data_IF_945540202808
#
_entry.id   IF_945540202808
#
_cell.length_a   1.000
_cell.length_b   1.000
_cell.length_c   1.000
_cell.angle_alpha   90.00
_cell.angle_beta   90.00
_cell.angle_gamma   90.00
#
_symmetry.space_group_name_H-M   'P 1'
#
loop_
_entity.id
_entity.type
_entity.pdbx_description
1 polymer ?
#
# COMPACT_ATOMS: atom_id res chain seq x y z
N UNK A 1 -3.61 41.24 -26.64
CA UNK A 1 -2.24 40.47 -26.98
C UNK A 1 -1.53 41.50 -28.10
N UNK A 2 -0.50 42.37 -27.49
CA UNK A 2 0.53 43.20 -28.42
C UNK A 2 0.97 42.19 -28.61
N UNK A 3 1.19 42.30 -30.22
CA UNK A 3 2.30 41.75 -31.32
C UNK A 3 3.37 41.94 -30.63
N UNK A 4 4.44 41.07 -30.50
CA UNK A 4 5.82 41.63 -29.97
C UNK A 4 6.47 41.58 -31.45
N UNK A 5 6.80 42.43 -32.18
CA UNK A 5 7.47 42.46 -33.74
C UNK A 5 8.89 41.45 -33.50
N UNK A 6 8.87 40.70 -34.73
CA UNK A 6 9.28 39.07 -34.48
C UNK A 6 10.82 40.08 -34.79
N UNK A 7 10.78 41.29 -35.42
CA UNK A 7 12.41 42.06 -35.62
C UNK A 7 13.21 42.25 -34.25
N UNK A 8 12.68 42.74 -32.87
CA UNK A 8 13.03 43.14 -31.73
C UNK A 8 13.70 41.29 -31.54
N UNK A 9 12.75 40.39 -31.91
CA UNK A 9 13.12 39.11 -31.36
C UNK A 9 14.52 38.83 -31.97
N UNK A 10 14.79 38.67 -33.57
CA UNK A 10 15.89 38.61 -34.23
C UNK A 10 17.16 39.34 -33.66
N UNK A 11 16.86 40.61 -33.25
CA UNK A 11 17.63 41.41 -33.05
C UNK A 11 18.96 41.22 -31.39
N UNK A 12 18.09 40.62 -30.31
CA UNK A 12 18.03 40.00 -29.55
C UNK A 12 18.43 38.79 -28.79
N UNK A 13 18.29 38.37 -30.05
CA UNK A 13 18.85 36.57 -30.47
C UNK A 13 20.75 37.07 -30.67
N UNK A 14 20.27 37.92 -32.03
CA UNK A 14 22.05 38.19 -32.25
C UNK A 14 22.89 38.88 -31.63
N UNK A 15 22.14 39.75 -30.61
CA UNK A 15 23.01 40.29 -29.34
C UNK A 15 23.31 39.39 -28.41
N UNK A 16 22.71 38.30 -28.35
CA UNK A 16 23.03 36.66 -27.08
C UNK A 16 23.92 36.15 -28.09
N UNK A 17 23.65 36.07 -28.63
CA UNK A 17 24.36 34.79 -29.58
C UNK A 17 25.81 34.98 -29.54
N UNK A 18 26.38 35.64 -29.03
CA UNK A 18 27.93 35.33 -28.74
C UNK A 18 28.40 35.13 -27.53
N UNK A 19 27.08 35.29 -26.52
CA UNK A 19 27.44 34.78 -24.98
C UNK A 19 26.62 33.37 -24.85
N UNK A 20 25.71 32.69 -25.98
CA UNK A 20 25.31 32.07 -25.92
C UNK A 20 26.37 31.09 -26.34
N UNK A 21 27.03 31.09 -27.59
CA UNK A 21 28.35 30.77 -28.25
C UNK A 21 29.50 30.28 -26.76
N UNK A 22 29.66 31.67 -26.30
CA UNK A 22 30.75 31.55 -25.41
C UNK A 22 30.48 30.68 -24.24
N UNK A 23 29.44 30.38 -23.91
CA UNK A 23 28.65 29.67 -22.64
C UNK A 23 28.18 28.22 -23.09
N UNK A 24 28.14 27.91 -24.49
CA UNK A 24 28.49 26.53 -24.93
C UNK A 24 29.43 26.03 -24.96
N UNK A 25 30.39 26.59 -25.52
CA UNK A 25 32.02 26.20 -25.85
C UNK A 25 32.79 25.96 -24.10
N UNK A 26 32.19 26.60 -23.21
CA UNK A 26 32.59 26.86 -21.61
C UNK A 26 31.64 25.51 -21.02
N UNK A 27 30.81 25.12 -21.75
CA UNK A 27 30.00 23.65 -21.21
C UNK A 27 30.53 22.36 -20.46
N UNK A 28 31.26 21.98 -21.93
CA UNK A 28 32.09 20.58 -21.43
C UNK A 28 32.93 20.90 -20.64
N UNK A 29 33.53 21.73 -20.24
CA UNK A 29 34.81 22.20 -19.22
C UNK A 29 34.21 22.31 -17.99
N UNK A 30 33.09 22.91 -17.67
CA UNK A 30 32.47 22.69 -16.42
C UNK A 30 31.71 21.10 -16.07
N UNK A 31 31.34 20.43 -16.99
CA UNK A 31 30.96 19.35 -17.20
C UNK A 31 32.11 18.83 -17.09
N UNK A 32 32.07 18.52 -15.27
CA UNK A 32 32.75 16.96 -14.94
C UNK A 32 31.83 15.66 -15.11
N UNK A 33 32.48 14.77 -15.85
CA UNK A 33 32.14 13.92 -16.50
C UNK A 33 31.72 12.79 -15.22
N UNK A 34 31.44 12.40 -14.15
CA UNK A 34 31.16 11.43 -13.21
C UNK A 34 31.99 10.12 -13.56
N UNK A 35 32.86 10.27 -13.07
CA UNK A 35 33.40 8.82 -13.13
C UNK A 35 32.11 7.55 -12.64
N UNK A 36 31.74 6.64 -14.11
CA UNK A 36 30.94 5.91 -13.59
C UNK A 36 31.30 4.49 -12.64
N UNK A 37 30.25 4.17 -11.75
CA UNK A 37 30.25 3.54 -10.68
C UNK A 37 30.47 2.09 -11.28
N UNK A 38 29.48 1.92 -12.27
CA UNK A 38 29.79 0.37 -13.23
C UNK A 38 30.43 0.54 -14.59
N UNK A 39 30.38 -0.90 -14.76
CA UNK A 39 31.01 -1.14 -16.32
C UNK A 39 29.95 -0.58 -17.10
N UNK A 40 30.31 0.76 -18.40
CA UNK A 40 29.40 0.46 -19.04
C UNK A 40 28.56 -0.71 -19.69
N UNK A 41 29.10 -1.79 -19.99
CA UNK A 41 28.73 -2.78 -21.24
C UNK A 41 27.58 -4.32 -19.72
N UNK A 42 28.08 -3.82 -18.23
CA UNK A 42 27.20 -4.15 -16.90
C UNK A 42 25.69 -3.32 -17.08
N UNK A 43 25.71 -2.01 -17.11
CA UNK A 43 24.75 -0.92 -17.15
C UNK A 43 23.66 -1.30 -18.24
N UNK A 44 24.53 -1.93 -19.55
CA UNK A 44 23.61 -2.08 -20.86
C UNK A 44 23.20 -3.26 -20.53
N UNK A 45 23.21 -4.34 -19.55
CA UNK A 45 23.27 -5.67 -19.51
C UNK A 45 21.63 -5.25 -18.37
N UNK A 46 22.09 -4.17 -17.47
CA UNK A 46 21.12 -4.42 -16.26
C UNK A 46 19.79 -3.67 -17.01
N UNK A 47 19.94 -2.52 -17.78
CA UNK A 47 18.98 -1.83 -18.85
C UNK A 47 18.10 -2.83 -19.52
N UNK A 48 18.75 -4.01 -20.18
CA UNK A 48 17.90 -5.09 -21.24
C UNK A 48 17.40 -6.12 -20.01
N UNK A 49 17.81 -6.28 -18.84
CA UNK A 49 17.17 -7.33 -18.03
C UNK A 49 16.00 -6.59 -17.27
N UNK A 50 16.08 -5.50 -17.22
CA UNK A 50 15.09 -4.48 -16.71
C UNK A 50 13.74 -4.67 -17.74
N UNK A 51 14.39 -4.05 -19.33
CA UNK A 51 12.82 -3.83 -19.37
C UNK A 51 12.32 -5.43 -20.30
N UNK A 52 13.18 -6.88 -20.09
CA UNK A 52 12.58 -8.12 -20.46
C UNK A 52 11.66 -8.18 -19.27
N UNK A 53 12.23 -8.11 -17.73
CA UNK A 53 11.68 -7.81 -16.70
C UNK A 53 9.94 -7.24 -16.75
N UNK A 54 10.37 -5.92 -17.32
CA UNK A 54 9.12 -5.29 -17.57
C UNK A 54 8.13 -5.43 -18.35
N UNK A 55 8.40 -5.85 -19.42
CA UNK A 55 7.77 -7.13 -20.85
C UNK A 55 6.89 -8.09 -20.24
N UNK A 56 7.69 -9.09 -19.35
CA UNK A 56 6.87 -10.42 -19.29
C UNK A 56 6.02 -9.91 -18.10
N UNK A 57 6.10 -8.69 -17.30
CA UNK A 57 5.42 -8.32 -16.17
C UNK A 57 3.79 -7.54 -16.43
N UNK A 58 4.25 -7.38 -17.52
CA UNK A 58 3.06 -6.24 -18.29
C UNK A 58 2.46 -7.33 -19.08
N UNK A 59 2.80 -8.83 -19.78
CA UNK A 59 2.11 -9.25 -20.83
C UNK A 59 1.56 -11.02 -19.66
N UNK A 60 1.96 -10.73 -18.64
CA UNK A 60 1.20 -11.31 -17.42
C UNK A 60 -0.23 -12.10 -17.52
N UNK A 61 -0.91 -10.90 -17.81
CA UNK A 61 -2.61 -11.50 -18.05
C UNK A 61 -2.64 -11.99 -19.26
N UNK A 62 -1.37 -12.06 -20.58
CA UNK A 62 -2.29 -12.59 -21.65
C UNK A 62 -1.11 -14.06 -21.83
N UNK A 63 -0.06 -13.85 -21.73
CA UNK A 63 1.15 -15.10 -21.80
C UNK A 63 1.16 -15.88 -20.90
N UNK A 64 0.60 -15.62 -19.15
CA UNK A 64 0.90 -16.52 -18.03
C UNK A 64 2.20 -15.58 -17.37
N UNK A 65 2.04 -16.19 -16.32
CA UNK A 65 3.31 -15.57 -15.21
C UNK A 65 4.78 -16.62 -15.54
N UNK A 66 4.54 -17.33 -16.31
CA UNK A 66 5.85 -18.36 -16.69
C UNK A 66 7.19 -17.54 -16.55
N UNK A 67 6.72 -16.35 -17.64
CA UNK A 67 8.72 -15.50 -18.38
C UNK A 67 8.89 -14.82 -17.03
N UNK A 68 7.71 -14.26 -16.07
CA UNK A 68 8.77 -13.33 -15.10
C UNK A 68 9.30 -14.00 -14.01
N UNK A 69 9.75 -15.06 -13.70
CA UNK A 69 10.76 -16.27 -12.80
C UNK A 69 11.70 -15.70 -13.36
N UNK A 70 12.16 -15.95 -14.94
CA UNK A 70 13.00 -16.32 -15.71
C UNK A 70 13.52 -14.68 -15.61
N UNK A 71 12.75 -13.77 -15.98
CA UNK A 71 13.19 -12.40 -15.98
C UNK A 71 13.80 -11.78 -14.70
N UNK A 72 13.17 -12.13 -13.40
CA UNK A 72 13.82 -12.00 -12.39
C UNK A 72 15.42 -12.83 -11.91
N UNK A 73 15.46 -13.79 -12.60
CA UNK A 73 16.57 -14.43 -12.11
C UNK A 73 17.71 -14.33 -13.39
N UNK A 74 17.35 -13.94 -14.37
CA UNK A 74 17.88 -13.17 -15.12
C UNK A 74 19.07 -11.83 -14.52
N UNK A 75 18.00 -10.77 -13.91
CA UNK A 75 18.28 -9.52 -13.42
C UNK A 75 19.68 -9.74 -12.00
N UNK A 76 18.87 -11.18 -11.50
CA UNK A 76 19.79 -11.11 -10.78
C UNK A 76 21.31 -12.05 -10.64
N UNK A 77 20.88 -12.75 -11.97
CA UNK A 77 22.47 -12.95 -12.26
C UNK A 77 23.52 -11.56 -12.09
N UNK A 78 22.89 -10.74 -13.19
CA UNK A 78 23.44 -9.38 -13.38
C UNK A 78 24.04 -8.83 -11.93
N UNK A 79 22.91 -8.55 -10.92
CA UNK A 79 22.85 -7.90 -9.57
C UNK A 79 24.28 -8.69 -8.94
N UNK A 80 24.51 -10.15 -8.97
CA UNK A 80 26.05 -10.80 -8.20
C UNK A 80 26.82 -9.91 -8.93
N UNK A 81 26.55 -9.94 -10.46
CA UNK A 81 28.18 -9.48 -11.02
C UNK A 81 28.72 -7.73 -10.65
N UNK A 82 27.49 -7.27 -10.29
CA UNK A 82 27.87 -5.77 -9.90
C UNK A 82 28.84 -5.68 -8.38
N UNK A 83 28.86 -6.89 -7.70
CA UNK A 83 29.30 -6.85 -6.69
C UNK A 83 29.12 -5.50 -5.43
N UNK A 84 27.68 -5.33 -5.59
CA UNK A 84 27.02 -3.92 -4.93
C UNK A 84 25.66 -4.60 -4.32
N UNK A 85 25.78 -4.20 -2.42
CA UNK A 85 24.63 -5.17 -1.86
C UNK A 85 23.24 -4.86 -2.39
N UNK A 86 23.00 -3.36 -3.09
CA UNK A 86 21.91 -2.50 -3.17
C UNK A 86 21.34 -3.54 -4.36
N UNK A 87 22.23 -4.08 -5.22
CA UNK A 87 21.92 -4.70 -6.42
C UNK A 87 21.60 -5.89 -5.57
N UNK A 88 22.57 -6.96 -5.23
CA UNK A 88 22.14 -8.10 -4.83
C UNK A 88 20.92 -8.27 -3.62
N UNK A 89 20.47 -7.37 -2.74
CA UNK A 89 19.31 -7.66 -2.00
C UNK A 89 18.31 -7.17 -2.81
N UNK A 90 18.17 -6.41 -3.45
CA UNK A 90 17.28 -5.89 -5.07
C UNK A 90 16.70 -7.48 -5.47
N UNK A 91 17.90 -7.95 -5.89
CA UNK A 91 17.61 -9.15 -6.85
C UNK A 91 17.45 -10.33 -5.94
N UNK A 92 17.47 -10.08 -4.92
CA UNK A 92 17.19 -11.35 -3.90
C UNK A 92 15.32 -11.13 -3.67
N UNK A 93 15.46 -9.82 -3.01
CA UNK A 93 13.80 -9.68 -2.82
C UNK A 93 12.80 -9.56 -3.95
N UNK A 94 13.38 -9.41 -5.48
CA UNK A 94 12.64 -10.14 -6.42
C UNK A 94 12.23 -11.22 -6.75
N UNK A 95 13.59 -12.26 -6.63
CA UNK A 95 13.34 -13.41 -6.72
C UNK A 95 12.26 -13.83 -5.17
N UNK A 96 12.29 -13.65 -4.46
CA UNK A 96 11.78 -13.87 -3.15
C UNK A 96 9.95 -13.88 -3.50
N UNK A 97 9.84 -12.09 -4.24
CA UNK A 97 8.28 -12.02 -4.21
C UNK A 97 8.22 -12.96 -5.43
N UNK A 98 8.83 -13.12 -6.42
CA UNK A 98 8.44 -13.52 -7.52
C UNK A 98 8.24 -15.32 -7.28
N UNK A 99 8.65 -16.08 -6.12
CA UNK A 99 8.20 -17.37 -6.09
C UNK A 99 7.01 -17.27 -4.78
N UNK A 100 6.52 -16.00 -4.47
CA UNK A 100 5.23 -15.76 -4.32
C UNK A 100 4.07 -16.25 -5.07
N UNK A 101 4.21 -15.47 -6.28
CA UNK A 101 3.45 -15.38 -7.90
C UNK A 101 2.65 -17.36 -8.14
N UNK A 102 3.58 -18.33 -7.44
CA UNK A 102 2.64 -19.42 -7.59
C UNK A 102 1.70 -19.53 -6.86
N UNK A 103 1.30 -18.99 -5.82
CA UNK A 103 0.29 -18.89 -4.92
C UNK A 103 -0.99 -18.32 -5.77
N UNK A 104 -2.37 -19.62 -5.13
CA UNK A 104 -3.56 -19.72 -5.49
C UNK A 104 -3.88 -18.09 -6.02
N UNK A 105 -3.70 -17.24 -4.52
CA UNK A 105 -4.10 -16.18 -4.25
C UNK A 105 -3.06 -14.94 -4.29
N UNK A 106 -2.89 -13.92 -5.17
CA UNK A 106 -2.05 -13.43 -5.15
C UNK A 106 -2.61 -12.29 -4.69
N UNK A 107 -1.52 -11.52 -2.68
CA UNK A 107 -2.10 -10.30 -2.70
C UNK A 107 -1.81 -9.30 -3.14
N UNK A 108 -2.96 -8.50 -3.62
CA UNK A 108 -3.07 -6.84 -3.95
C UNK A 108 -1.84 -6.41 -4.05
N UNK A 109 -0.86 -6.11 -2.24
CA UNK A 109 0.39 -5.54 -2.08
C UNK A 109 1.53 -5.60 -2.88
N UNK A 110 1.46 -6.65 -2.49
CA UNK A 110 2.58 -8.20 -3.90
C UNK A 110 2.55 -7.43 -4.61
N UNK A 111 1.31 -7.69 -5.56
CA UNK A 111 1.24 -7.31 -7.27
C UNK A 111 1.11 -5.66 -7.32
N UNK A 112 1.11 -4.27 -6.28
CA UNK A 112 1.57 -3.24 -6.20
C UNK A 112 2.87 -2.98 -5.96
N UNK A 113 3.31 -3.89 -5.10
CA UNK A 113 5.02 -4.04 -4.71
C UNK A 113 5.69 -4.34 -6.06
N UNK A 114 5.78 -5.25 -6.60
CA UNK A 114 5.86 -5.59 -7.91
C UNK A 114 6.49 -4.71 -9.41
N UNK A 115 4.69 -4.16 -9.36
CA UNK A 115 4.98 -3.26 -10.41
C UNK A 115 5.36 -2.15 -10.05
N UNK A 116 5.49 -1.55 -8.75
CA UNK A 116 5.93 -0.07 -8.35
C UNK A 116 7.60 -0.62 -8.30
N UNK A 117 7.97 -1.74 -7.95
CA UNK A 117 9.60 -1.97 -7.91
C UNK A 117 10.69 -1.63 -9.47
N UNK A 118 9.73 -2.83 -10.89
CA UNK A 118 9.71 -3.22 -11.94
C UNK A 118 9.81 -1.66 -13.13
N UNK A 119 8.91 -0.80 -12.70
CA UNK A 119 8.50 0.35 -12.85
C UNK A 119 10.04 1.30 -12.53
N UNK A 120 10.23 1.09 -11.40
CA UNK A 120 11.49 1.93 -11.00
C UNK A 120 12.68 1.74 -11.81
N UNK A 121 12.45 0.47 -11.95
CA UNK A 121 14.26 0.15 -12.85
C UNK A 121 14.02 -0.28 -13.89
N UNK A 122 12.94 0.37 -14.78
CA UNK A 122 12.74 0.54 -16.34
C UNK A 122 13.60 2.00 -16.71
N UNK A 123 14.29 2.90 -15.97
CA UNK A 123 14.71 4.07 -16.03
C UNK A 123 15.93 3.86 -17.13
N UNK A 124 16.24 4.94 -17.87
CA UNK A 124 17.53 4.96 -18.57
C UNK A 124 18.54 4.70 -18.40
N UNK A 125 19.22 5.21 -17.46
CA UNK A 125 20.01 5.74 -16.44
C UNK A 125 21.10 3.97 -16.34
N UNK A 126 19.90 3.51 -15.46
CA UNK A 126 19.82 1.85 -15.07
C UNK A 126 20.65 2.10 -13.54
N UNK A 127 21.74 1.49 -13.76
CA UNK A 127 22.42 1.43 -11.79
C UNK A 127 23.54 2.85 -11.68
N UNK A 128 23.61 3.63 -12.71
CA UNK A 128 24.06 5.10 -12.69
C UNK A 128 23.34 5.82 -12.40
N UNK A 129 21.76 5.63 -11.96
CA UNK A 129 20.97 6.74 -11.33
C UNK A 129 20.78 7.02 -10.56
N UNK A 130 20.99 8.39 -10.01
CA UNK A 130 21.98 8.97 -9.12
C UNK A 130 20.96 8.94 -7.36
N UNK A 131 20.14 8.24 -7.87
CA UNK A 131 18.95 7.47 -6.39
C UNK A 131 18.93 6.17 -6.30
N UNK A 132 19.61 5.24 -7.17
CA UNK A 132 19.54 3.77 -7.62
C UNK A 132 19.67 3.68 -6.35
N UNK A 133 20.43 3.54 -4.97
CA UNK A 133 20.60 2.63 -3.67
C UNK A 133 19.67 3.11 -3.14
N UNK A 134 19.01 4.56 -2.73
CA UNK A 134 17.50 4.67 -1.82
C UNK A 134 16.75 3.85 -2.58
N UNK A 135 16.66 3.72 -4.20
CA UNK A 135 15.32 3.46 -4.43
C UNK A 135 15.77 1.67 -4.36
N UNK A 136 16.45 1.16 -4.36
CA UNK A 136 17.00 0.14 -4.22
C UNK A 136 16.93 -0.76 -3.12
N UNK A 137 16.79 -0.29 -2.12
CA UNK A 137 16.75 -0.17 -0.71
C UNK A 137 15.13 -0.21 -0.24
N UNK A 138 14.53 1.02 -0.64
CA UNK A 138 13.16 0.98 -0.56
C UNK A 138 12.26 0.59 -0.82
N UNK A 139 12.42 -0.62 -2.47
CA UNK A 139 12.05 -1.49 -2.77
C UNK A 139 12.48 -2.88 -2.64
N UNK A 140 13.73 -3.34 -2.01
CA UNK A 140 14.05 -4.35 -1.49
C UNK A 140 12.92 -4.76 -0.37
N UNK A 141 12.72 -3.71 0.61
CA UNK A 141 12.54 -3.52 2.02
C UNK A 141 11.00 -3.87 1.89
N UNK A 142 10.33 -3.06 0.73
CA UNK A 142 8.59 -3.56 0.69
C UNK A 142 8.17 -4.96 -0.38
N UNK A 143 9.39 -4.98 -1.14
CA UNK A 143 9.13 -6.99 -1.32
C UNK A 143 9.60 -7.54 -0.40
N UNK A 144 10.46 -8.01 0.67
CA UNK A 144 10.45 -8.34 0.93
C UNK A 144 9.26 -8.45 2.41
N UNK A 145 8.96 -7.38 2.67
CA UNK A 145 7.82 -7.11 3.60
C UNK A 145 6.54 -8.18 3.20
N UNK A 146 6.14 -7.59 1.81
CA UNK A 146 4.93 -8.79 1.24
C UNK A 146 5.47 -10.08 1.10
N UNK A 147 6.94 -10.57 0.88
CA UNK A 147 6.86 -11.67 0.53
C UNK A 147 7.23 -12.70 1.76
N UNK A 148 7.11 -11.50 2.91
CA UNK A 148 7.11 -12.32 4.60
C UNK A 148 5.36 -12.51 5.46
N UNK A 149 4.62 -11.82 4.43
CA UNK A 149 3.32 -11.47 4.85
C UNK A 149 2.54 -12.62 4.85
N UNK A 150 1.97 -13.29 5.95
CA UNK A 150 1.19 -14.12 5.80
C UNK A 150 -0.43 -13.88 5.43
N UNK A 151 -1.36 -14.86 4.92
CA UNK A 151 -2.54 -14.33 4.87
C UNK A 151 -3.19 -13.51 5.41
N UNK A 152 -2.95 -13.64 7.00
CA UNK A 152 -3.27 -13.21 7.80
C UNK A 152 -3.48 -11.87 7.81
N UNK A 153 -2.50 -11.39 7.25
CA UNK A 153 -1.79 -9.67 8.25
C UNK A 153 -2.51 -8.91 6.48
N UNK A 154 -3.73 -9.23 6.13
CA UNK A 154 -4.50 -8.55 4.63
C UNK A 154 -5.57 -7.68 5.36
N UNK A 155 -5.99 -7.33 6.66
CA UNK A 155 -7.17 -6.95 7.08
C UNK A 155 -6.34 -5.44 7.31
N UNK A 156 -7.25 -4.46 6.54
CA UNK A 156 -6.78 -3.07 6.41
C UNK A 156 -7.24 -2.09 7.53
N UNK A 157 -5.73 -2.18 8.20
CA UNK A 157 -5.67 -1.01 9.58
C UNK A 157 -6.64 0.11 9.65
N UNK A 158 -6.81 1.05 8.14
CA UNK A 158 -7.83 2.00 8.15
C UNK A 158 -9.27 1.55 8.01
N UNK A 159 -9.44 0.28 7.67
CA UNK A 159 -11.01 -0.26 7.45
C UNK A 159 -11.01 -1.14 9.19
N UNK A 160 -10.14 -1.65 9.81
CA UNK A 160 -10.37 -1.74 11.85
C UNK A 160 -10.25 -0.42 12.23
N UNK A 161 -9.94 0.43 12.03
CA UNK A 161 -10.32 1.96 12.21
C UNK A 161 -11.43 2.46 12.16
N UNK A 162 -11.46 2.64 11.25
CA UNK A 162 -13.22 2.81 10.68
C UNK A 162 -14.19 2.45 11.33
N UNK A 163 -14.19 0.94 11.50
CA UNK A 163 -15.07 0.05 12.32
C UNK A 163 -15.05 0.40 13.52
N UNK A 164 -13.99 0.26 14.31
CA UNK A 164 -14.00 0.90 15.68
C UNK A 164 -14.58 2.24 15.87
N UNK A 165 -14.34 3.04 15.09
CA UNK A 165 -15.02 4.34 15.44
C UNK A 165 -16.71 4.64 15.49
N UNK A 166 -16.79 3.91 13.93
CA UNK A 166 -18.43 3.91 13.76
C UNK A 166 -19.13 2.67 15.24
N UNK A 167 -18.17 1.56 15.39
CA UNK A 167 -18.62 0.85 16.38
C UNK A 167 -18.72 1.58 17.91
N UNK A 168 -17.87 2.57 18.39
CA UNK A 168 -18.06 3.06 19.29
C UNK A 168 -19.38 4.14 19.89
N UNK A 169 -19.20 4.82 18.05
CA UNK A 169 -20.45 5.82 18.31
C UNK A 169 -21.94 4.98 18.33
N UNK A 170 -21.50 4.05 17.84
CA UNK A 170 -23.21 2.94 18.34
C UNK A 170 -23.51 2.61 19.59
N UNK A 171 -22.35 2.22 19.81
CA UNK A 171 -22.61 1.04 21.50
C UNK A 171 -22.56 2.71 22.57
N UNK A 172 -22.12 4.21 21.85
CA UNK A 172 -22.71 5.19 22.87
C UNK A 172 -24.29 5.01 22.38
N UNK A 173 -24.74 5.09 21.59
CA UNK A 173 -26.23 5.44 20.65
C UNK A 173 -27.17 4.19 21.68
N UNK A 174 -26.61 3.39 21.93
CA UNK A 174 -27.08 2.06 22.81
C UNK A 174 -27.16 2.39 24.51
N UNK A 175 -26.16 3.01 24.73
CA UNK A 175 -26.15 3.74 25.80
C UNK A 175 -26.93 4.86 26.52
N UNK A 176 -27.31 5.55 25.31
CA UNK A 176 -28.05 6.51 25.53
C UNK A 176 -29.76 6.19 25.45
N UNK A 177 -29.59 5.01 24.45
CA UNK A 177 -31.15 4.21 24.34
C UNK A 177 -31.44 3.39 25.55
N UNK A 178 -30.59 3.20 26.10
CA UNK A 178 -30.77 2.49 27.45
C UNK A 178 -30.74 3.24 28.91
N UNK A 179 -30.65 4.47 28.43
CA UNK A 179 -30.74 5.48 29.69
C UNK A 179 -32.15 6.32 29.41
N UNK A 180 -32.53 6.30 28.42
CA UNK A 180 -34.40 7.03 28.52
C UNK A 180 -35.34 6.22 29.35
N UNK A 181 -36.31 7.21 29.55
CA UNK A 181 -37.19 6.65 30.31
C UNK A 181 -38.21 6.37 29.77
N UNK A 182 -39.32 5.86 28.80
CA UNK A 182 -38.50 4.31 29.55
C UNK A 182 -37.46 3.94 28.53
N UNK A 183 -36.87 3.12 28.63
CA UNK A 183 -35.70 2.29 27.41
C UNK A 183 -36.30 2.17 25.94
N UNK A 184 -35.38 2.92 25.39
CA UNK A 184 -35.87 2.09 24.19
C UNK A 184 -35.23 0.94 23.20
N UNK A 185 -35.86 0.01 24.06
CA UNK A 185 -35.87 -1.43 23.06
C UNK A 185 -35.85 -1.41 21.65
N UNK A 186 -36.16 -0.75 20.89
CA UNK A 186 -36.28 -0.78 19.46
C UNK A 186 -35.17 -0.30 19.26
N UNK A 187 -34.32 0.88 19.37
CA UNK A 187 -33.07 1.39 19.05
C UNK A 187 -32.23 0.40 19.52
N UNK A 188 -32.09 -0.27 20.52
CA UNK A 188 -31.43 -1.19 21.10
C UNK A 188 -30.89 -2.16 20.71
N UNK A 189 -32.16 -2.83 20.37
CA UNK A 189 -32.21 -4.18 19.27
C UNK A 189 -31.90 -3.72 17.90
N UNK A 190 -31.72 -2.48 17.28
CA UNK A 190 -31.60 -1.65 16.30
C UNK A 190 -30.27 -1.91 15.75
N UNK A 191 -29.81 -1.12 16.85
CA UNK A 191 -28.03 -0.66 16.87
C UNK A 191 -27.46 -2.04 17.25
N UNK A 192 -27.70 -2.42 18.01
CA UNK A 192 -27.06 -4.42 18.56
C UNK A 192 -26.99 -5.23 16.88
N UNK A 193 -27.90 -4.70 15.94
CA UNK A 193 -27.93 -5.87 14.78
C UNK A 193 -27.21 -5.10 13.80
N UNK A 194 -27.29 -4.04 13.38
CA UNK A 194 -26.30 -3.15 12.66
C UNK A 194 -25.03 -3.58 12.72
N UNK A 195 -24.61 -3.38 14.12
CA UNK A 195 -23.19 -3.46 14.71
C UNK A 195 -22.37 -5.38 14.32
N UNK A 196 -23.53 -5.63 14.72
CA UNK A 196 -23.41 -7.49 14.22
C UNK A 196 -23.51 -7.78 13.04
N UNK A 197 -24.46 -7.26 11.96
CA UNK A 197 -24.45 -7.14 10.21
C UNK A 197 -22.37 -6.73 9.81
N UNK A 198 -22.07 -5.59 10.43
CA UNK A 198 -21.03 -4.62 9.97
C UNK A 198 -19.80 -5.98 10.59
N UNK A 199 -19.97 -6.25 11.51
CA UNK A 199 -19.16 -7.54 12.06
C UNK A 199 -18.45 -8.39 11.10
N UNK A 200 -20.16 -8.84 10.77
CA UNK A 200 -19.95 -10.50 9.95
C UNK A 200 -19.30 -9.84 8.71
N UNK A 201 -19.33 -8.76 8.61
CA UNK A 201 -18.58 -8.28 6.77
C UNK A 201 -17.54 -8.36 6.75
N UNK A 202 -17.27 -7.55 8.22
CA UNK A 202 -15.28 -7.75 8.49
C UNK A 202 -14.87 -9.26 8.94
N UNK A 203 -15.87 -10.11 9.19
CA UNK A 203 -15.29 -11.51 9.86
C UNK A 203 -14.79 -11.02 11.61
N UNK A 204 -14.70 -10.00 11.58
CA UNK A 204 -14.74 -9.82 13.25
C UNK A 204 -15.93 -11.04 14.11
N UNK A 205 -15.60 -11.91 14.10
CA UNK A 205 -16.60 -12.78 14.66
C UNK A 205 -17.18 -12.68 16.16
N UNK A 206 -15.90 -12.17 16.85
CA UNK A 206 -16.19 -12.32 18.55
C UNK A 206 -17.09 -10.70 19.23
N UNK A 207 -16.58 -9.92 18.03
CA UNK A 207 -17.68 -8.73 17.96
C UNK A 207 -19.31 -8.85 17.41
N UNK A 208 -19.34 -9.91 16.52
CA UNK A 208 -20.50 -10.27 15.96
C UNK A 208 -21.12 -11.30 16.99
N UNK A 209 -20.94 -11.90 17.53
CA UNK A 209 -21.70 -12.92 18.32
C UNK A 209 -21.75 -12.33 19.61
N UNK A 210 -21.16 -11.22 20.30
CA UNK A 210 -21.58 -10.49 21.62
C UNK A 210 -22.81 -9.31 21.13
N UNK A 211 -22.82 -8.85 19.93
CA UNK A 211 -23.98 -7.63 19.71
C UNK A 211 -24.60 -8.70 19.18
N UNK A 212 -24.68 -9.69 18.65
CA UNK A 212 -26.30 -10.87 18.57
C UNK A 212 -26.54 -11.05 19.78
N UNK A 213 -26.06 -11.17 20.57
CA UNK A 213 -26.39 -12.25 21.97
C UNK A 213 -27.34 -10.98 22.97
N UNK A 214 -26.60 -9.46 22.77
CA UNK A 214 -27.16 -8.88 23.11
C UNK A 214 -28.62 -7.79 22.80
N UNK A 215 -28.42 -8.83 21.36
CA UNK A 215 -29.96 -8.05 20.49
C UNK A 215 -31.43 -9.08 21.40
N UNK A 216 -30.53 -10.26 21.72
CA UNK A 216 -31.54 -11.29 22.13
C UNK A 216 -31.80 -11.57 23.61
N UNK A 217 -30.92 -10.66 24.28
CA UNK A 217 -31.08 -10.33 25.43
C UNK A 217 -32.11 -9.00 25.66
N UNK A 218 -31.91 -8.34 25.05
CA UNK A 218 -33.09 -7.06 24.53
C UNK A 218 -34.50 -7.29 24.31
N UNK A 219 -34.32 -8.39 23.59
CA UNK A 219 -35.76 -8.70 22.84
C UNK A 219 -36.61 -9.29 23.47
N UNK A 220 -35.38 -10.93 24.30
CA UNK A 220 -36.70 -11.28 25.56
C UNK A 220 -36.91 -10.59 26.42
N UNK A 221 -36.22 -9.26 27.15
CA UNK A 221 -36.47 -8.25 28.47
C UNK A 221 -37.29 -7.12 27.74
N UNK A 222 -37.80 -7.21 26.46
CA UNK A 222 -38.18 -5.96 26.09
C UNK A 222 -39.52 -5.29 26.43
N UNK A 223 -40.56 -6.04 27.42
CA UNK A 223 -40.97 -5.73 28.56
C UNK A 223 -41.06 -4.89 30.03
N UNK A 224 -39.43 -5.64 30.14
CA UNK A 224 -39.24 -5.35 31.75
C UNK A 224 -37.75 -4.73 31.58
N UNK A 225 -37.57 -3.98 30.25
CA UNK A 225 -36.46 -3.05 30.50
C UNK A 225 -36.12 -2.22 31.46
N UNK A 226 -37.03 -1.84 32.11
CA UNK A 226 -37.03 -0.65 33.54
C UNK A 226 -36.69 -1.53 34.49
N UNK A 227 -36.61 -2.70 34.78
CA UNK A 227 -36.35 -3.68 35.83
C UNK A 227 -34.65 -3.47 35.89
N UNK A 228 -34.60 -3.22 37.32
CA UNK A 228 -33.37 -2.74 37.60
C UNK A 228 -31.59 -3.78 37.49
N UNK A 229 -32.65 -5.03 37.62
CA UNK A 229 -31.63 -6.09 37.14
C UNK A 229 -31.41 -6.52 35.52
N UNK A 230 -32.20 -5.88 35.03
CA UNK A 230 -32.31 -6.25 33.27
C UNK A 230 -31.30 -5.15 32.53
N UNK A 231 -31.51 -3.79 33.47
CA UNK A 231 -30.57 -2.85 33.01
C UNK A 231 -29.24 -2.91 33.00
N UNK A 232 -29.00 -3.41 34.14
CA UNK A 232 -27.52 -3.83 35.02
C UNK A 232 -26.92 -4.83 33.88
N UNK A 233 -27.85 -6.46 34.04
CA UNK A 233 -27.25 -7.33 32.62
C UNK A 233 -27.10 -6.47 31.44
N UNK A 234 -28.01 -5.97 31.09
CA UNK A 234 -27.33 -5.07 29.39
C UNK A 234 -26.49 -4.19 29.42
N UNK A 235 -26.68 -3.57 30.23
CA UNK A 235 -25.26 -2.79 30.49
C UNK A 235 -23.89 -3.25 30.87
N UNK A 236 -24.01 -4.61 31.48
CA UNK A 236 -22.46 -5.16 31.54
C UNK A 236 -21.94 -6.08 29.72
N UNK A 237 -22.92 -6.57 29.28
CA UNK A 237 -22.62 -6.72 27.81
C UNK A 237 -22.44 -5.83 26.91
N UNK A 238 -22.84 -4.27 27.29
CA UNK A 238 -22.55 -3.21 26.67
C UNK A 238 -20.72 -2.90 26.91
N UNK A 239 -20.71 -3.11 28.29
CA UNK A 239 -19.18 -2.98 28.72
C UNK A 239 -18.37 -4.12 27.68
N UNK A 240 -18.58 -5.14 27.91
CA UNK A 240 -17.68 -6.45 27.29
C UNK A 240 -17.70 -6.06 25.43
N UNK A 241 -18.71 -5.44 24.87
CA UNK A 241 -18.92 -4.97 23.69
C UNK A 241 -17.63 -4.23 23.04
N UNK A 242 -18.14 -2.77 24.26
CA UNK A 242 -16.87 -1.82 24.12
C UNK A 242 -15.48 -2.50 24.50
N UNK A 243 -15.46 -3.19 25.21
CA UNK A 243 -14.01 -3.69 25.51
C UNK A 243 -13.09 -4.50 24.38
N UNK A 244 -14.27 -5.39 23.83
CA UNK A 244 -13.80 -6.40 22.51
C UNK A 244 -13.73 -5.55 21.34
N UNK A 245 -14.51 -4.28 21.18
CA UNK A 245 -14.36 -3.65 19.52
C UNK A 245 -12.69 -2.72 19.90
N UNK A 246 -12.08 -2.35 21.11
CA UNK A 246 -11.51 -1.53 21.60
C UNK A 246 -10.08 -2.38 21.16
N UNK A 247 -10.26 -3.64 21.09
CA UNK A 247 -9.27 -4.85 20.59
C UNK A 247 -8.87 -5.20 19.41
N UNK A 248 -9.68 -4.20 18.20
CA UNK A 248 -9.71 -4.81 16.93
C UNK A 248 -8.87 -4.12 16.37
N UNK A 249 -8.31 -3.00 17.17
CA UNK A 249 -7.01 -2.25 16.24
C UNK A 249 -5.90 -2.62 17.35
N UNK A 250 -5.50 -3.73 17.53
CA UNK A 250 -4.60 -3.82 18.48
C UNK A 250 -3.78 -4.96 17.54
#
# INVERSE_FOLDING_TARGET
MADIPEHELEETRAALAPTLEATAAILPWVATPRKARFDPKLNERWIAANKRLAAAWSERHGDGSDNIRPAVFGLYTIAIETADANCLRLGEALASAADRLEDDALSPRLIAAMSAAIECLSEADGLEHPAFPERADHFAGRLEACAKATKSDERSAVLDQLFVDEASEQIQLMHDALATLPPDAYALTTEALKLAQQAELLEIWGVMHLARQLSECITRNAADLDNAAVRMEIQNRLEALSTTVATVNR
#
